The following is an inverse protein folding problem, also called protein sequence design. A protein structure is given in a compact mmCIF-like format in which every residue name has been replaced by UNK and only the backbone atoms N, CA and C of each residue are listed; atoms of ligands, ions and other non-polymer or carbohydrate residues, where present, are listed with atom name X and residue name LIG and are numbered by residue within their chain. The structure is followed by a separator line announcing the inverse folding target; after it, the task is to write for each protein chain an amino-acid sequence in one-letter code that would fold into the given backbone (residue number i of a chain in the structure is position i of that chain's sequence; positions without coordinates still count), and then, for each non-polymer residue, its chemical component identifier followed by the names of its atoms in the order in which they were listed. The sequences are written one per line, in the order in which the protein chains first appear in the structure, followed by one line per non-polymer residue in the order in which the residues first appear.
data_IF_001906637696
#
_entry.id   IF_001906637696
#
_cell.length_a   1.000
_cell.length_b   1.000
_cell.length_c   1.000
_cell.angle_alpha   90.00
_cell.angle_beta   90.00
_cell.angle_gamma   90.00
#
_symmetry.space_group_name_H-M   'P 1'
#
loop_
_entity.id
_entity.type
_entity.pdbx_description
1 polymer ?
#
# COMPACT_ATOMS: atom_id res chain seq x y z
N UNK A 1 17.37 6.60 74.83
CA UNK A 1 17.04 6.97 73.75
C UNK A 1 17.48 6.82 72.34
N UNK A 2 18.44 6.22 71.84
CA UNK A 2 19.09 6.25 71.10
C UNK A 2 18.12 4.66 70.30
N UNK A 3 17.97 3.36 70.67
CA UNK A 3 17.44 2.25 70.80
C UNK A 3 16.15 3.00 70.23
N UNK A 4 15.16 3.85 70.55
CA UNK A 4 13.84 4.22 70.02
C UNK A 4 14.01 4.89 68.77
N UNK A 5 14.76 5.70 68.61
CA UNK A 5 15.20 5.77 67.13
C UNK A 5 15.30 5.26 65.67
N UNK A 6 16.25 4.15 66.67
CA UNK A 6 16.63 3.13 65.46
C UNK A 6 15.66 2.54 64.74
N UNK A 7 14.79 2.11 66.09
CA UNK A 7 12.75 1.76 65.86
C UNK A 7 12.42 2.41 65.18
N UNK A 8 12.40 3.43 65.09
CA UNK A 8 11.41 3.93 64.69
C UNK A 8 11.73 4.55 63.41
N UNK A 9 13.26 4.91 62.92
CA UNK A 9 13.80 4.58 61.62
C UNK A 9 13.57 3.12 60.55
N UNK A 10 13.57 2.01 61.77
CA UNK A 10 13.28 0.73 61.51
C UNK A 10 11.99 0.66 60.45
N UNK A 11 10.87 1.13 61.30
CA UNK A 11 9.77 0.84 60.93
C UNK A 11 9.12 2.27 59.57
N UNK A 12 10.33 3.18 59.43
CA UNK A 12 10.09 4.29 58.26
C UNK A 12 9.87 3.48 56.96
N UNK A 13 11.66 2.62 56.97
CA UNK A 13 11.57 1.89 55.67
C UNK A 13 10.57 0.87 55.11
N UNK A 14 9.53 0.22 55.46
CA UNK A 14 8.64 -0.74 55.21
C UNK A 14 7.16 0.08 54.87
N UNK A 15 7.10 1.44 55.29
CA UNK A 15 6.29 2.28 54.89
C UNK A 15 6.17 3.18 53.80
N UNK A 16 7.34 3.70 53.64
CA UNK A 16 8.47 4.70 52.39
C UNK A 16 8.22 3.80 51.14
N UNK A 17 8.79 2.33 51.48
CA UNK A 17 8.68 1.05 50.48
C UNK A 17 7.09 1.38 49.95
N UNK A 18 6.43 0.94 50.86
CA UNK A 18 4.75 0.72 50.61
C UNK A 18 4.19 2.21 49.90
N UNK A 19 4.54 2.97 50.34
CA UNK A 19 3.68 4.13 49.49
C UNK A 19 4.31 4.79 48.66
N UNK A 20 5.75 3.98 48.26
CA UNK A 20 6.55 4.30 46.97
C UNK A 20 5.78 3.38 46.08
N UNK A 21 5.32 2.23 46.48
CA UNK A 21 5.00 1.01 45.34
C UNK A 21 3.24 1.47 45.10
N UNK A 22 2.56 2.30 46.03
CA UNK A 22 1.22 2.85 45.91
C UNK A 22 1.74 4.27 44.91
N UNK A 23 2.27 4.87 44.91
CA UNK A 23 2.77 5.79 43.76
C UNK A 23 3.05 5.17 42.45
N UNK A 24 3.78 4.14 42.35
CA UNK A 24 4.46 3.18 40.97
C UNK A 24 2.69 2.44 40.68
N UNK A 25 2.09 2.60 41.16
CA UNK A 25 0.75 1.46 41.09
C UNK A 25 -0.74 2.63 40.46
N UNK A 26 0.25 3.51 40.66
CA UNK A 26 -0.62 5.23 39.98
C UNK A 26 -0.60 5.29 38.45
N UNK A 27 0.25 4.83 38.17
CA UNK A 27 0.41 4.82 36.64
C UNK A 27 -0.31 4.44 35.82
N UNK A 28 -1.91 3.55 36.26
CA UNK A 28 -2.75 3.36 34.88
C UNK A 28 -3.39 4.72 34.37
N UNK A 29 -3.11 4.70 33.18
CA UNK A 29 -3.82 5.75 32.43
C UNK A 29 -5.61 5.05 32.25
N UNK A 30 -6.42 5.25 33.15
CA UNK A 30 -7.77 5.51 33.01
C UNK A 30 -8.34 5.61 31.17
N UNK A 31 -8.31 4.58 30.85
CA UNK A 31 -9.15 3.75 29.59
C UNK A 31 -7.77 3.74 28.42
N UNK A 32 -6.52 3.49 28.58
CA UNK A 32 -5.40 3.60 27.83
C UNK A 32 -4.98 2.18 28.19
N UNK A 33 -5.12 1.12 28.55
CA UNK A 33 -5.00 0.14 29.32
C UNK A 33 -4.38 -0.94 27.87
N UNK A 34 -4.83 -0.93 26.99
CA UNK A 34 -4.68 -1.75 25.74
C UNK A 34 -3.87 -0.82 24.86
N UNK A 35 -3.43 -0.12 25.04
CA UNK A 35 -2.62 1.30 24.22
C UNK A 35 -3.51 2.45 23.74
N UNK A 36 -2.77 4.01 23.48
CA UNK A 36 -3.38 4.78 23.47
C UNK A 36 -4.51 5.09 21.73
N UNK A 37 -3.96 4.11 21.22
CA UNK A 37 -4.41 4.25 19.94
C UNK A 37 -5.56 4.45 19.40
N UNK A 38 -6.32 5.37 18.65
CA UNK A 38 -7.96 6.45 18.42
C UNK A 38 -7.97 6.05 16.86
N UNK A 39 -9.03 6.34 16.63
CA UNK A 39 -9.18 7.20 15.45
C UNK A 39 -9.28 8.25 15.31
N UNK A 40 -8.69 9.00 14.39
CA UNK A 40 -8.19 10.03 13.83
C UNK A 40 -9.26 10.98 13.02
N UNK A 41 -9.39 12.26 13.66
CA UNK A 41 -11.21 12.90 13.22
C UNK A 41 -10.45 13.06 11.54
N UNK A 42 -11.72 13.30 10.86
CA UNK A 42 -11.57 13.16 9.46
C UNK A 42 -10.63 14.75 9.16
N UNK A 43 -10.91 15.99 10.09
CA UNK A 43 -10.78 17.26 9.88
C UNK A 43 -9.00 17.18 10.04
N UNK A 44 -8.70 16.10 10.95
CA UNK A 44 -7.38 16.37 11.50
C UNK A 44 -6.68 15.29 10.66
N UNK A 45 -7.32 14.34 10.15
CA UNK A 45 -6.44 13.48 9.67
C UNK A 45 -6.20 14.25 7.88
N UNK A 46 -7.32 14.98 7.06
CA UNK A 46 -6.99 15.79 6.29
C UNK A 46 -5.83 16.39 6.06
N UNK A 47 -5.66 17.11 7.55
CA UNK A 47 -4.28 18.45 7.84
C UNK A 47 -3.42 17.87 7.57
N UNK A 48 -3.10 16.48 8.05
CA UNK A 48 -1.87 15.94 8.40
C UNK A 48 -1.47 15.32 6.94
N UNK A 49 -2.44 14.61 6.09
CA UNK A 49 -1.61 13.75 5.43
C UNK A 49 -2.61 14.53 4.06
N UNK A 50 -3.47 15.07 3.63
CA UNK A 50 -3.60 15.84 2.52
C UNK A 50 -2.81 17.03 1.91
N UNK A 51 -2.43 16.88 0.67
CA UNK A 51 -1.98 18.75 0.34
C UNK A 51 -3.33 19.37 0.33
N UNK A 52 -3.38 20.19 1.45
CA UNK A 52 -4.48 21.66 1.13
C UNK A 52 -4.15 22.79 0.23
N UNK A 53 -3.09 22.77 -0.22
CA UNK A 53 -2.92 24.05 -0.98
C UNK A 53 -3.10 23.55 -2.28
N UNK A 54 -2.60 22.09 -2.33
CA UNK A 54 -2.88 21.35 -4.23
C UNK A 54 -3.75 20.55 -3.92
N UNK A 55 -5.36 20.81 -4.13
CA UNK A 55 -6.46 19.83 -4.08
C UNK A 55 -6.04 18.53 -4.93
N UNK A 56 -5.55 18.47 -6.27
CA UNK A 56 -5.21 17.35 -7.12
C UNK A 56 -4.08 17.06 -6.60
N UNK A 57 -3.20 17.37 -5.68
CA UNK A 57 -2.19 16.73 -5.37
C UNK A 57 -2.54 15.44 -4.51
N UNK A 58 -3.51 15.00 -4.62
CA UNK A 58 -4.57 13.97 -3.81
C UNK A 58 -5.00 13.02 -4.03
N UNK A 59 -4.58 11.37 -3.38
CA UNK A 59 -5.08 10.30 -3.61
C UNK A 59 -6.43 10.40 -2.91
N UNK A 60 -7.81 10.73 -3.42
CA UNK A 60 -8.81 10.30 -2.54
C UNK A 60 -9.58 9.54 -2.19
N UNK A 61 -9.18 9.71 -0.62
CA UNK A 61 -9.05 8.20 -0.07
C UNK A 61 -11.31 8.38 1.00
N UNK A 62 -11.48 9.47 1.01
CA UNK A 62 -12.71 9.70 1.11
C UNK A 62 -13.44 11.30 1.14
N UNK A 63 -14.73 11.28 1.01
CA UNK A 63 -15.43 13.34 0.34
C UNK A 63 -14.17 14.29 1.50
N UNK A 64 -13.42 13.83 2.28
CA UNK A 64 -12.99 14.79 3.15
C UNK A 64 -11.06 14.80 3.83
N UNK A 65 -10.68 13.11 3.33
CA UNK A 65 -9.65 13.03 3.64
C UNK A 65 -8.94 12.37 2.33
N UNK A 66 -7.76 12.86 1.61
CA UNK A 66 -6.69 12.15 0.63
C UNK A 66 -5.52 12.17 1.33
N UNK A 67 -4.68 11.23 0.35
CA UNK A 67 -3.59 11.79 0.78
C UNK A 67 -2.49 11.98 -0.65
N UNK A 68 -1.68 13.01 0.03
CA UNK A 68 -0.95 13.53 -1.18
C UNK A 68 0.27 12.68 -1.81
N UNK A 69 -0.13 12.69 -2.59
CA UNK A 69 1.02 12.44 -3.68
C UNK A 69 2.28 12.39 -3.92
N UNK A 70 2.68 13.73 -4.11
CA UNK A 70 3.95 14.23 -3.28
C UNK A 70 3.45 15.10 -2.05
N UNK A 71 4.42 14.05 -1.26
CA UNK A 71 4.45 14.44 0.31
C UNK A 71 5.53 16.07 0.41
N UNK A 72 6.36 16.43 -0.17
CA UNK A 72 7.78 16.78 0.11
C UNK A 72 7.13 18.15 1.08
N UNK A 73 5.80 18.45 0.80
CA UNK A 73 5.11 19.57 1.79
C UNK A 73 5.30 19.17 2.92
N UNK A 74 4.34 17.76 3.31
CA UNK A 74 4.46 17.02 4.77
C UNK A 74 5.53 17.22 5.52
N UNK A 75 5.27 17.36 6.57
CA UNK A 75 6.31 16.93 8.00
C UNK A 75 6.54 15.91 7.69
N UNK A 76 7.86 15.30 8.11
CA UNK A 76 8.27 14.31 7.72
C UNK A 76 7.35 13.06 8.80
N UNK A 77 7.55 13.48 9.59
CA UNK A 77 6.44 12.19 10.39
C UNK A 77 5.18 11.78 9.97
N UNK A 78 4.77 12.70 9.12
CA UNK A 78 3.50 12.59 8.47
C UNK A 78 3.63 11.57 7.54
N UNK A 79 4.50 11.59 6.59
CA UNK A 79 4.62 10.91 5.34
C UNK A 79 4.50 9.41 5.57
N UNK A 80 3.58 9.10 4.89
CA UNK A 80 2.91 7.47 4.91
C UNK A 80 3.07 6.88 3.01
N UNK A 81 3.32 5.31 2.94
CA UNK A 81 2.95 4.98 2.15
C UNK A 81 1.82 4.99 1.13
N UNK A 82 2.33 5.01 -0.12
CA UNK A 82 0.75 5.48 -1.10
C UNK A 82 0.44 4.21 -0.86
N UNK A 83 0.38 2.80 -0.38
CA UNK A 83 -0.04 2.07 -0.95
C UNK A 83 -1.36 1.68 -0.32
N UNK A 84 -2.88 1.41 -0.94
CA UNK A 84 -3.92 1.63 -0.48
C UNK A 84 -4.81 0.14 -0.73
N UNK A 85 -5.40 -0.45 -0.05
CA UNK A 85 -6.09 -1.38 0.38
C UNK A 85 -7.70 -1.04 0.67
N UNK A 86 -8.52 -1.22 -0.45
CA UNK A 86 -9.69 -1.08 -0.50
C UNK A 86 -10.35 -2.45 -0.45
N UNK A 87 -11.25 -2.37 0.83
CA UNK A 87 -11.90 -3.96 0.81
C UNK A 87 -13.54 -3.93 0.69
N UNK A 88 -14.38 -4.61 0.16
CA UNK A 88 -15.70 -4.54 0.34
C UNK A 88 -16.04 -5.95 -0.58
N UNK A 89 -17.27 -5.99 -0.12
CA UNK A 89 -18.02 -7.44 -0.74
C UNK A 89 -18.56 -6.99 -2.84
N UNK A 90 -19.07 -7.53 -3.46
CA UNK A 90 -19.60 -7.48 -4.53
C UNK A 90 -20.75 -6.47 -4.91
N UNK A 91 -20.51 -5.29 -5.51
CA UNK A 91 -21.42 -4.03 -5.20
C UNK A 91 -21.18 -3.14 -4.27
N UNK A 92 -20.50 -2.98 -3.60
CA UNK A 92 -20.12 -2.43 -1.98
C UNK A 92 -20.00 -0.64 -3.21
N UNK A 93 -19.55 -0.71 -4.17
CA UNK A 93 -19.20 0.62 -4.97
C UNK A 93 -17.98 1.01 -4.74
N UNK A 94 -16.75 0.16 -4.87
CA UNK A 94 -15.79 0.01 -4.56
C UNK A 94 -15.04 1.03 -5.67
N UNK A 95 -15.05 0.43 -7.57
CA UNK A 95 -15.14 0.89 -8.15
C UNK A 95 -15.38 2.83 -8.58
N UNK A 96 -16.56 2.98 -7.82
CA UNK A 96 -17.97 4.10 -8.58
C UNK A 96 -17.24 5.23 -6.93
N UNK A 97 -17.15 4.86 -5.83
CA UNK A 97 -16.66 6.00 -4.75
C UNK A 97 -15.07 5.46 -4.93
N UNK A 98 -13.95 4.75 -5.29
CA UNK A 98 -12.97 5.00 -5.26
C UNK A 98 -12.14 4.81 -6.55
N UNK A 99 -12.06 4.23 -7.57
CA UNK A 99 -11.18 3.99 -8.55
C UNK A 99 -11.63 5.37 -9.44
N UNK A 100 -12.97 5.24 -9.64
CA UNK A 100 -13.78 6.74 -11.25
C UNK A 100 -12.63 8.00 -10.39
N UNK A 101 -13.32 8.13 -9.05
CA UNK A 101 -12.86 9.53 -8.99
C UNK A 101 -11.43 9.89 -8.63
N UNK A 102 -10.81 8.80 -8.66
CA UNK A 102 -9.19 9.09 -8.78
C UNK A 102 -8.80 8.72 -9.75
N UNK A 103 -9.30 8.27 -11.54
CA UNK A 103 -9.00 8.18 -12.60
C UNK A 103 -9.19 9.87 -12.75
N UNK A 104 -10.39 9.94 -12.68
CA UNK A 104 -11.30 11.92 -12.86
C UNK A 104 -10.08 12.60 -12.74
N UNK A 105 -9.44 12.41 -11.98
CA UNK A 105 -8.46 13.42 -11.49
C UNK A 105 -7.56 13.85 -12.69
N UNK A 106 -7.12 12.71 -13.67
CA UNK A 106 -6.33 13.09 -14.69
C UNK A 106 -4.95 13.14 -14.00
N UNK A 107 -4.63 13.42 -13.28
CA UNK A 107 -3.42 14.05 -12.69
C UNK A 107 -1.98 13.36 -12.28
N UNK A 108 -2.36 11.92 -13.08
CA UNK A 108 -0.63 11.21 -12.89
C UNK A 108 -1.13 9.74 -14.08
N UNK A 109 -0.13 9.30 -14.54
CA UNK A 109 0.04 8.16 -15.72
C UNK A 109 -0.73 6.74 -14.42
N UNK A 110 -1.96 5.87 -15.05
CA UNK A 110 -2.34 5.06 -14.64
C UNK A 110 -1.90 3.81 -15.14
N UNK A 111 -2.08 2.72 -14.40
CA UNK A 111 -2.04 1.04 -14.91
C UNK A 111 -3.47 0.46 -13.99
N UNK A 112 -4.36 0.06 -15.06
CA UNK A 112 -5.89 -0.31 -14.08
C UNK A 112 -5.79 -1.20 -15.18
N UNK A 113 -5.99 -2.67 -14.01
CA UNK A 113 -6.83 -4.12 -14.01
C UNK A 113 -8.13 -3.35 -14.58
N UNK A 114 -8.88 -4.18 -15.35
CA UNK A 114 -9.94 -3.68 -15.76
C UNK A 114 -10.94 -5.16 -16.21
N UNK A 115 -11.32 -5.97 -15.08
CA UNK A 115 -12.09 -7.29 -15.67
C UNK A 115 -13.37 -7.54 -16.34
N UNK A 116 -13.86 -6.00 -16.52
CA UNK A 116 -15.12 -6.39 -17.12
C UNK A 116 -15.11 -5.45 -18.65
N UNK A 117 -13.84 -4.60 -18.18
CA UNK A 117 -13.76 -3.64 -19.96
C UNK A 117 -14.67 -2.17 -19.73
N UNK A 118 -14.91 -1.87 -18.51
CA UNK A 118 -16.24 -0.96 -17.87
C UNK A 118 -15.24 0.32 -17.82
N UNK A 119 -14.24 0.23 -17.39
CA UNK A 119 -13.36 0.94 -17.13
C UNK A 119 -12.86 2.35 -18.39
N UNK A 120 -12.38 1.37 -19.17
CA UNK A 120 -11.41 1.63 -20.60
C UNK A 120 -12.49 2.46 -21.43
N UNK A 121 -13.93 1.89 -21.36
CA UNK A 121 -14.86 2.21 -22.29
C UNK A 121 -15.45 3.63 -21.73
N UNK A 122 -15.60 3.58 -20.29
CA UNK A 122 -16.28 4.80 -19.84
C UNK A 122 -15.04 6.44 -19.73
N UNK A 123 -14.32 5.75 -19.62
CA UNK A 123 -12.94 6.99 -19.03
C UNK A 123 -12.17 6.92 -20.46
N UNK A 124 -11.98 5.96 -21.22
CA UNK A 124 -11.26 6.60 -22.24
C UNK A 124 -11.31 7.72 -22.65
N UNK A 125 -12.27 8.02 -23.21
CA UNK A 125 -12.39 9.28 -23.93
C UNK A 125 -12.15 10.94 -23.35
N UNK A 126 -12.11 10.32 -21.83
CA UNK A 126 -12.11 11.54 -20.95
C UNK A 126 -10.70 11.72 -21.04
N UNK A 127 -9.55 10.64 -20.68
CA UNK A 127 -8.36 10.52 -20.93
C UNK A 127 -7.69 10.87 -22.71
N UNK A 128 -8.32 10.62 -23.10
CA UNK A 128 -8.01 10.87 -24.93
C UNK A 128 -7.80 12.54 -24.85
N UNK A 129 -9.05 13.14 -24.25
CA UNK A 129 -9.10 14.58 -24.44
C UNK A 129 -8.64 15.09 -23.27
N UNK A 130 -8.16 14.49 -22.34
CA UNK A 130 -6.73 15.14 -21.15
C UNK A 130 -5.34 15.40 -21.96
N UNK A 131 -4.98 14.90 -23.15
CA UNK A 131 -3.80 14.21 -23.97
C UNK A 131 -2.86 13.23 -23.35
N UNK A 132 -4.23 11.65 -22.95
CA UNK A 132 -3.36 10.69 -22.44
C UNK A 132 -3.24 9.91 -23.62
N UNK A 133 -2.29 8.99 -23.73
CA UNK A 133 -2.28 8.06 -24.80
C UNK A 133 -3.19 6.64 -23.67
N UNK A 134 -4.25 6.43 -24.51
CA UNK A 134 -4.94 5.16 -23.82
C UNK A 134 -4.48 3.89 -24.57
N UNK A 135 -4.13 2.89 -23.80
CA UNK A 135 -3.39 1.65 -24.35
C UNK A 135 -4.44 0.60 -24.00
N UNK A 136 -5.12 0.09 -24.44
CA UNK A 136 -6.08 -1.22 -24.23
C UNK A 136 -5.42 -2.44 -24.31
N UNK A 137 -4.72 -3.64 -23.57
CA UNK A 137 -4.52 -4.83 -23.37
C UNK A 137 -5.53 -5.51 -23.11
N UNK A 138 -6.05 -6.47 -23.78
CA UNK A 138 -7.62 -7.11 -23.93
C UNK A 138 -6.87 -8.30 -23.71
N UNK A 139 -6.62 -9.37 -23.11
CA UNK A 139 -6.97 -11.12 -23.13
C UNK A 139 -8.15 -11.86 -23.96
N UNK A 140 -9.03 -10.74 -23.01
CA UNK A 140 -10.32 -11.84 -23.56
C UNK A 140 -10.96 -11.02 -25.66
N UNK A 141 -10.35 -10.12 -25.95
CA UNK A 141 -10.87 -9.99 -27.19
C UNK A 141 -9.46 -9.84 -28.08
N UNK A 142 -8.10 -9.98 -28.66
CA UNK A 142 -6.83 -9.94 -29.17
C UNK A 142 -6.88 -9.27 -30.28
N UNK A 143 -8.52 -8.89 -30.86
CA UNK A 143 -8.55 -8.18 -32.36
C UNK A 143 -8.84 -6.49 -31.67
N UNK A 144 -9.16 -6.45 -31.16
CA UNK A 144 -9.25 -4.86 -30.21
C UNK A 144 -8.44 -4.82 -29.60
N UNK A 145 -7.26 -5.77 -28.88
CA UNK A 145 -5.96 -4.79 -27.77
C UNK A 145 -4.78 -4.49 -29.16
N UNK A 146 -4.22 -3.56 -27.94
CA UNK A 146 -3.05 -3.26 -28.21
C UNK A 146 -1.79 -4.47 -28.28
N UNK A 147 -0.54 -4.51 -29.17
CA UNK A 147 0.29 -5.22 -29.25
C UNK A 147 1.17 -4.95 -28.44
N UNK A 148 1.57 -5.61 -27.87
CA UNK A 148 3.03 -5.99 -26.89
C UNK A 148 4.01 -6.91 -27.56
N UNK A 149 5.39 -6.67 -27.97
CA UNK A 149 6.02 -7.14 -28.20
C UNK A 149 7.04 -6.72 -27.10
N UNK A 150 7.70 -8.11 -26.28
CA UNK A 150 8.29 -7.86 -25.18
C UNK A 150 9.54 -8.51 -25.42
N UNK A 151 10.17 -8.89 -26.26
CA UNK A 151 11.23 -8.79 -27.20
C UNK A 151 12.00 -7.56 -27.38
N UNK A 152 11.05 -6.58 -27.94
CA UNK A 152 11.65 -5.37 -27.89
C UNK A 152 12.05 -4.77 -26.89
N UNK A 153 12.19 -4.97 -25.28
CA UNK A 153 12.95 -4.39 -24.47
C UNK A 153 14.05 -5.70 -23.67
N UNK A 154 14.32 -6.25 -24.57
CA UNK A 154 15.22 -6.83 -24.05
C UNK A 154 17.09 -6.32 -24.77
N UNK A 155 17.51 -5.71 -23.71
CA UNK A 155 19.24 -4.84 -24.01
C UNK A 155 20.12 -5.70 -23.67
N UNK A 156 19.72 -6.52 -22.50
CA UNK A 156 20.84 -6.82 -21.96
C UNK A 156 20.86 -8.99 -22.18
N UNK A 157 22.27 -9.60 -21.83
CA UNK A 157 22.03 -10.82 -21.63
C UNK A 157 21.38 -11.37 -20.53
N UNK A 158 21.51 -10.49 -19.55
CA UNK A 158 20.65 -10.62 -18.68
C UNK A 158 19.37 -10.68 -18.41
N UNK A 159 18.62 -9.46 -19.00
CA UNK A 159 17.11 -9.47 -19.69
C UNK A 159 16.63 -10.79 -20.42
N UNK A 160 17.08 -11.02 -21.29
CA UNK A 160 17.06 -12.33 -21.70
C UNK A 160 16.79 -13.54 -21.01
N UNK A 161 17.61 -13.72 -20.34
CA UNK A 161 17.88 -14.96 -19.18
C UNK A 161 16.55 -14.84 -18.21
N UNK A 162 16.38 -13.08 -17.85
CA UNK A 162 15.13 -13.19 -16.53
C UNK A 162 13.60 -13.44 -17.65
N UNK A 163 13.79 -13.29 -18.68
CA UNK A 163 12.30 -12.99 -19.93
C UNK A 163 11.90 -14.57 -19.82
N UNK A 164 13.32 -15.25 -20.29
CA UNK A 164 13.11 -16.54 -20.62
C UNK A 164 12.72 -17.80 -19.48
N UNK A 165 13.09 -17.20 -18.03
CA UNK A 165 13.02 -17.54 -16.75
C UNK A 165 11.58 -17.42 -16.50
N UNK A 166 10.97 -15.96 -16.77
CA UNK A 166 9.38 -15.93 -16.76
C UNK A 166 8.40 -16.69 -17.44
N UNK A 167 8.87 -16.48 -18.76
CA UNK A 167 7.96 -16.82 -19.63
C UNK A 167 8.13 -18.85 -19.82
N UNK A 168 8.79 -19.66 -19.06
CA UNK A 168 8.98 -20.72 -18.80
C UNK A 168 7.93 -21.27 -17.42
N UNK A 169 8.30 -20.08 -16.50
CA UNK A 169 6.90 -20.26 -15.28
C UNK A 169 5.67 -20.34 -15.63
N UNK A 170 5.60 -19.67 -16.20
CA UNK A 170 4.20 -18.83 -16.46
C UNK A 170 3.42 -19.60 -17.81
N UNK A 171 4.21 -20.78 -18.45
CA UNK A 171 3.65 -21.68 -18.98
C UNK A 171 4.33 -23.30 -18.75
N UNK A 172 4.48 -23.47 -17.85
CA UNK A 172 4.69 -24.61 -17.21
C UNK A 172 4.04 -24.56 -15.89
N UNK A 173 3.13 -23.66 -14.86
CA UNK A 173 2.71 -23.24 -14.07
C UNK A 173 3.23 -24.27 -12.60
N UNK A 174 2.47 -23.67 -11.54
CA UNK A 174 3.38 -23.54 -10.34
C UNK A 174 4.16 -25.41 -10.02
N UNK A 175 3.53 -26.31 -10.42
CA UNK A 175 3.43 -27.80 -10.42
C UNK A 175 4.39 -28.56 -11.05
N UNK A 176 5.28 -27.79 -11.77
CA UNK A 176 6.58 -28.35 -12.36
C UNK A 176 7.35 -29.24 -11.69
N UNK A 177 7.31 -30.57 -11.79
CA UNK A 177 7.63 -31.49 -10.86
C UNK A 177 9.36 -31.65 -11.39
N UNK A 178 9.99 -31.90 -10.23
CA UNK A 178 10.87 -32.09 -10.39
C UNK A 178 11.93 -32.61 -11.40
N UNK A 179 11.37 -33.84 -12.61
CA UNK A 179 11.12 -34.58 -13.68
C UNK A 179 11.25 -32.80 -14.97
N UNK A 180 10.48 -32.70 -14.64
CA UNK A 180 10.66 -31.33 -15.66
C UNK A 180 12.01 -30.50 -16.11
N UNK A 181 12.37 -29.99 -14.51
CA UNK A 181 13.53 -29.44 -14.75
C UNK A 181 14.92 -29.64 -15.31
N UNK A 182 15.18 -31.01 -15.79
CA UNK A 182 15.85 -30.96 -16.80
C UNK A 182 15.81 -30.80 -18.01
N UNK A 183 14.35 -30.65 -18.30
CA UNK A 183 13.94 -30.12 -19.88
C UNK A 183 13.81 -28.52 -19.91
N UNK A 184 13.19 -28.29 -18.92
CA UNK A 184 13.50 -26.85 -18.92
C UNK A 184 14.54 -25.77 -18.84
N UNK A 185 16.00 -26.74 -18.13
CA UNK A 185 17.08 -26.05 -18.30
C UNK A 185 17.41 -26.25 -19.62
N UNK A 186 17.08 -26.93 -20.43
CA UNK A 186 17.37 -27.69 -21.77
C UNK A 186 17.28 -26.67 -22.95
N UNK A 187 15.93 -26.25 -22.49
CA UNK A 187 15.07 -25.37 -23.19
C UNK A 187 15.36 -24.06 -23.07
N UNK A 188 15.87 -23.59 -21.74
CA UNK A 188 16.35 -22.46 -21.41
C UNK A 188 17.29 -22.16 -22.35
N UNK A 189 18.72 -23.13 -22.54
CA UNK A 189 19.53 -23.13 -23.25
C UNK A 189 19.53 -23.33 -24.46
N UNK A 190 18.17 -24.01 -25.20
CA UNK A 190 17.84 -23.56 -26.52
C UNK A 190 17.91 -22.31 -27.40
N UNK A 191 16.96 -21.69 -25.69
CA UNK A 191 16.30 -20.36 -26.15
C UNK A 191 17.52 -19.20 -26.01
N UNK A 192 18.35 -19.95 -25.40
CA UNK A 192 19.90 -18.73 -25.43
C UNK A 192 20.52 -18.92 -26.26
N UNK A 193 20.55 -19.49 -27.74
CA UNK A 193 21.64 -20.45 -28.34
C UNK A 193 21.46 -19.10 -29.54
#
# INVERSE_FOLDING_TARGET
PMALAVGLMAACIPWAVWARSLVRAGTYRQGEEHGSARWLPPVEAARRFSDTRDPDNNIILTRRVGLAVDQSRLKREWRRAKNILVIGGTGSGKTFSYVMPNALQANQDFLITDTKGTLSRDLGGMFAAHGYEVVVFSTKDPSRSARYNTLAYLRTPVDVIEWVQAFISVTNGEDAKAEEAFWTNTTVLLLLS
#
